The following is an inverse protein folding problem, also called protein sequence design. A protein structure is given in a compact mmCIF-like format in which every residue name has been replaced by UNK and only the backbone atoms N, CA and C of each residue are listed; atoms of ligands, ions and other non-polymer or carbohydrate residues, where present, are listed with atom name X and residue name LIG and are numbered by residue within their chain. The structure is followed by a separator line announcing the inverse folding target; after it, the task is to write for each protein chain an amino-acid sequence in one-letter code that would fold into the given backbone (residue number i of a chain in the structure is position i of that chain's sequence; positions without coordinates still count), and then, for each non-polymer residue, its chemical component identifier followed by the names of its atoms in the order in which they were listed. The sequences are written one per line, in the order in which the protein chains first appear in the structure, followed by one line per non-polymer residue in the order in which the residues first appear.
data_IF_736132190238
#
_entry.id   IF_736132190238
#
_cell.length_a   1.000
_cell.length_b   1.000
_cell.length_c   1.000
_cell.angle_alpha   90.00
_cell.angle_beta   90.00
_cell.angle_gamma   90.00
#
_symmetry.space_group_name_H-M   'P 1'
#
loop_
_entity.id
_entity.type
_entity.pdbx_description
1 polymer ?
#
# COMPACT_ATOMS: atom_id res chain seq x y z
N UNK A 1 -19.63 -0.06 45.08
CA UNK A 1 -21.15 -0.19 45.37
C UNK A 1 -21.80 -1.22 44.68
N UNK A 2 -22.01 -1.66 45.19
CA UNK A 2 -23.15 -2.88 44.69
C UNK A 2 -24.58 -2.54 44.09
N UNK A 3 -24.76 -2.45 42.75
CA UNK A 3 -26.21 -2.39 42.77
C UNK A 3 -26.87 -3.74 42.10
N UNK A 4 -27.57 -4.47 42.83
CA UNK A 4 -28.41 -5.73 43.09
C UNK A 4 -29.86 -5.36 42.43
N UNK A 5 -29.51 -6.56 40.95
CA UNK A 5 -31.23 -6.12 40.41
C UNK A 5 -31.53 -7.11 40.81
N UNK A 6 -32.57 -6.93 41.37
CA UNK A 6 -33.97 -7.86 41.72
C UNK A 6 -34.24 -8.63 40.22
N UNK A 7 -33.77 -9.93 39.84
CA UNK A 7 -34.76 -10.52 38.80
C UNK A 7 -36.31 -10.91 39.50
N UNK A 8 -37.06 -10.33 39.65
CA UNK A 8 -38.41 -11.10 39.84
C UNK A 8 -38.77 -12.28 38.89
N UNK A 9 -38.43 -12.85 39.43
CA UNK A 9 -39.18 -14.25 39.10
C UNK A 9 -40.80 -14.68 38.92
N UNK A 10 -41.16 -14.54 37.98
CA UNK A 10 -42.69 -14.86 37.76
C UNK A 10 -43.04 -16.31 37.98
N UNK A 11 -43.09 -16.57 38.46
CA UNK A 11 -43.93 -17.98 38.44
C UNK A 11 -44.81 -18.14 38.02
N UNK A 12 -45.64 -18.76 36.46
CA UNK A 12 -46.20 -19.24 36.08
C UNK A 12 -47.09 -20.68 36.51
N UNK A 13 -47.83 -20.56 37.46
CA UNK A 13 -48.51 -21.39 37.78
C UNK A 13 -48.84 -22.22 36.58
N UNK A 14 -48.95 -23.47 36.19
CA UNK A 14 -49.47 -24.04 35.36
C UNK A 14 -50.55 -24.67 35.73
N UNK A 15 -51.84 -23.98 35.56
CA UNK A 15 -52.89 -24.86 35.90
C UNK A 15 -53.39 -25.43 34.57
N UNK A 16 -53.42 -27.05 35.65
CA UNK A 16 -54.15 -28.00 34.49
C UNK A 16 -55.66 -27.73 34.04
N UNK A 17 -55.81 -27.13 32.47
CA UNK A 17 -56.93 -26.68 32.31
C UNK A 17 -56.93 -28.23 31.49
N UNK A 18 -58.25 -28.87 31.67
CA UNK A 18 -59.13 -29.89 31.42
C UNK A 18 -59.03 -29.27 30.03
N UNK A 19 -58.37 -30.70 29.21
CA UNK A 19 -58.34 -30.52 27.48
C UNK A 19 -59.77 -30.27 26.78
N UNK A 20 -59.99 -29.23 26.85
CA UNK A 20 -61.98 -29.05 26.27
C UNK A 20 -61.34 -29.37 24.35
N UNK A 21 -61.78 -29.85 23.99
CA UNK A 21 -61.31 -30.36 22.35
C UNK A 21 -62.03 -29.32 22.06
N UNK A 22 -60.63 -28.41 21.16
CA UNK A 22 -60.50 -27.09 20.49
C UNK A 22 -61.39 -27.99 19.24
N UNK A 23 -62.68 -26.78 18.94
CA UNK A 23 -63.56 -27.23 17.59
C UNK A 23 -62.05 -26.88 16.19
N UNK A 24 -62.96 -27.27 15.57
CA UNK A 24 -61.96 -27.33 14.26
C UNK A 24 -61.89 -25.54 13.80
N UNK A 25 -62.99 -24.83 13.59
CA UNK A 25 -63.28 -23.70 13.52
C UNK A 25 -62.28 -23.11 14.40
N UNK A 26 -62.43 -22.99 15.88
CA UNK A 26 -61.24 -22.35 16.69
C UNK A 26 -59.76 -22.55 16.44
N UNK A 27 -59.26 -24.23 16.31
CA UNK A 27 -57.91 -24.28 15.89
C UNK A 27 -57.73 -23.78 14.56
N UNK A 28 -58.27 -23.43 13.73
CA UNK A 28 -58.06 -22.81 12.24
C UNK A 28 -57.67 -21.50 12.58
N UNK A 29 -58.95 -20.82 13.25
CA UNK A 29 -58.59 -19.54 13.68
C UNK A 29 -57.60 -18.81 14.43
N UNK A 30 -56.79 -19.69 15.07
CA UNK A 30 -56.16 -19.76 16.56
C UNK A 30 -54.95 -20.02 15.67
N UNK A 31 -54.58 -21.02 14.53
CA UNK A 31 -53.47 -21.25 13.84
C UNK A 31 -52.95 -19.96 12.66
N UNK A 32 -54.29 -19.82 12.46
CA UNK A 32 -53.88 -18.08 10.98
C UNK A 32 -53.83 -17.10 11.97
N UNK A 33 -53.97 -16.31 12.92
CA UNK A 33 -53.58 -15.71 14.38
C UNK A 33 -52.30 -15.82 14.53
N UNK A 34 -51.33 -17.36 15.08
CA UNK A 34 -50.81 -17.18 15.77
C UNK A 34 -49.43 -17.59 14.84
N UNK A 35 -49.63 -18.01 13.48
CA UNK A 35 -48.98 -18.12 12.22
C UNK A 35 -48.62 -16.50 11.75
N UNK A 36 -49.92 -15.70 11.60
CA UNK A 36 -49.53 -14.10 11.22
C UNK A 36 -48.83 -13.31 12.33
N UNK A 37 -48.80 -13.82 13.78
CA UNK A 37 -48.30 -13.17 14.60
C UNK A 37 -46.54 -13.53 14.54
N UNK A 38 -46.34 -14.60 14.38
CA UNK A 38 -45.08 -15.42 14.50
C UNK A 38 -44.23 -14.45 13.07
N UNK A 39 -45.01 -14.66 12.01
CA UNK A 39 -44.41 -13.53 10.54
C UNK A 39 -44.24 -12.32 10.86
N UNK A 40 -44.27 -11.42 11.92
CA UNK A 40 -44.49 -10.21 12.88
C UNK A 40 -43.61 -10.31 13.71
N UNK A 41 -43.25 -11.28 14.20
CA UNK A 41 -42.12 -11.67 15.15
C UNK A 41 -40.63 -12.23 14.73
N UNK A 42 -40.52 -12.75 13.89
CA UNK A 42 -39.42 -12.64 12.99
C UNK A 42 -39.12 -11.97 12.11
N UNK A 43 -40.15 -10.72 11.62
CA UNK A 43 -39.61 -9.56 11.00
C UNK A 43 -39.57 -8.86 11.61
N UNK A 44 -39.29 -8.32 12.83
CA UNK A 44 -39.08 -7.54 13.91
C UNK A 44 -37.88 -8.19 14.66
N UNK A 45 -37.71 -9.05 14.80
CA UNK A 45 -36.16 -9.53 15.33
C UNK A 45 -35.18 -8.77 14.99
N UNK A 46 -34.49 -8.09 15.18
CA UNK A 46 -33.65 -7.19 14.97
C UNK A 46 -31.69 -7.94 15.91
N UNK A 47 -31.79 -8.52 16.95
CA UNK A 47 -30.98 -9.25 17.48
C UNK A 47 -30.82 -10.91 17.35
N UNK A 48 -29.58 -10.85 17.84
CA UNK A 48 -29.78 -12.75 17.83
C UNK A 48 -30.55 -13.44 19.01
N UNK A 49 -30.47 -13.40 19.89
CA UNK A 49 -30.92 -13.09 21.07
C UNK A 49 -32.70 -13.15 20.85
N UNK A 50 -33.30 -12.00 20.13
CA UNK A 50 -34.71 -11.61 19.88
C UNK A 50 -34.90 -12.82 18.80
N UNK A 51 -34.05 -13.16 17.78
CA UNK A 51 -33.76 -14.15 16.71
C UNK A 51 -34.06 -15.75 17.47
N UNK A 52 -33.07 -16.07 18.49
CA UNK A 52 -33.62 -17.23 19.07
C UNK A 52 -34.87 -17.63 19.76
N UNK A 53 -35.21 -16.09 20.91
CA UNK A 53 -36.50 -16.57 21.17
C UNK A 53 -37.70 -16.64 20.39
N UNK A 54 -37.53 -16.39 18.86
CA UNK A 54 -38.56 -16.15 18.07
C UNK A 54 -38.45 -17.53 17.76
N UNK A 55 -37.45 -18.67 17.15
CA UNK A 55 -37.29 -19.43 17.17
C UNK A 55 -37.84 -20.60 17.57
N UNK A 56 -37.88 -20.43 19.47
CA UNK A 56 -38.51 -21.21 20.23
C UNK A 56 -39.54 -21.19 20.43
N UNK A 57 -40.54 -20.11 19.74
CA UNK A 57 -41.85 -19.97 19.74
C UNK A 57 -41.99 -20.89 18.42
N UNK A 58 -41.37 -20.50 17.20
CA UNK A 58 -41.69 -21.54 15.78
C UNK A 58 -41.69 -22.52 16.17
N UNK A 59 -40.60 -23.48 17.06
CA UNK A 59 -40.81 -24.77 17.20
C UNK A 59 -42.28 -25.28 18.45
N UNK A 60 -42.38 -24.19 19.27
CA UNK A 60 -43.63 -24.18 19.73
C UNK A 60 -44.76 -24.60 19.38
N UNK A 61 -44.77 -23.92 18.03
CA UNK A 61 -46.30 -23.41 16.90
C UNK A 61 -46.52 -24.84 16.01
N UNK A 62 -45.24 -25.47 15.54
CA UNK A 62 -45.49 -26.06 15.33
C UNK A 62 -46.05 -27.48 15.95
N UNK A 63 -45.23 -27.37 16.99
CA UNK A 63 -45.69 -28.78 17.97
C UNK A 63 -47.05 -28.97 18.38
N UNK A 64 -47.39 -27.56 18.55
CA UNK A 64 -48.39 -27.04 19.14
C UNK A 64 -49.87 -27.91 17.73
N UNK A 65 -49.79 -27.13 16.78
CA UNK A 65 -50.66 -27.49 15.48
C UNK A 65 -50.42 -28.59 14.81
N UNK A 66 -48.96 -29.57 14.97
CA UNK A 66 -49.27 -30.63 14.33
C UNK A 66 -50.28 -32.05 14.53
N UNK A 67 -50.54 -32.39 15.56
CA UNK A 67 -51.63 -33.04 16.18
C UNK A 67 -52.62 -32.46 15.23
N UNK A 68 -53.64 -31.44 14.70
CA UNK A 68 -54.15 -31.09 13.99
C UNK A 68 -54.35 -30.95 12.37
N UNK A 69 -52.56 -31.29 12.07
CA UNK A 69 -52.26 -31.25 10.27
C UNK A 69 -53.14 -32.07 9.69
N UNK A 70 -53.58 -32.93 9.73
CA UNK A 70 -54.54 -33.88 9.06
C UNK A 70 -55.90 -32.99 8.32
N UNK A 71 -56.20 -32.33 9.34
CA UNK A 71 -57.55 -31.15 9.10
C UNK A 71 -57.01 -29.94 8.50
N UNK A 72 -56.12 -29.10 8.83
CA UNK A 72 -55.48 -28.10 8.90
C UNK A 72 -55.16 -28.15 7.34
N UNK A 73 -54.44 -29.17 6.67
CA UNK A 73 -54.12 -29.49 5.60
C UNK A 73 -55.46 -29.22 4.39
N UNK A 74 -56.79 -29.22 4.84
CA UNK A 74 -57.41 -29.64 4.40
C UNK A 74 -58.09 -28.42 4.07
N UNK A 75 -58.02 -27.94 5.58
CA UNK A 75 -58.72 -26.46 5.70
C UNK A 75 -58.52 -25.23 5.34
N UNK A 76 -56.76 -25.20 5.24
CA UNK A 76 -55.63 -23.69 5.04
C UNK A 76 -55.83 -23.66 3.29
N UNK A 77 -56.02 -22.05 2.77
CA UNK A 77 -55.90 -22.07 1.60
C UNK A 77 -55.49 -20.56 1.37
N UNK A 78 -54.27 -20.48 0.43
CA UNK A 78 -53.57 -20.98 -0.37
C UNK A 78 -52.67 -22.13 0.01
N UNK A 79 -52.18 -22.23 0.96
CA UNK A 79 -51.20 -22.79 1.37
C UNK A 79 -51.79 -23.90 2.28
N UNK A 80 -50.93 -25.23 2.64
CA UNK A 80 -51.78 -26.16 3.74
C UNK A 80 -50.88 -25.96 5.13
N UNK A 81 -51.62 -26.65 5.79
CA UNK A 81 -50.44 -26.77 7.22
C UNK A 81 -48.85 -26.99 6.86
N UNK A 82 -48.70 -27.81 5.72
CA UNK A 82 -47.14 -28.37 5.75
C UNK A 82 -46.52 -27.58 5.12
N UNK A 83 -46.98 -26.76 4.17
CA UNK A 83 -46.39 -25.86 3.10
C UNK A 83 -46.35 -24.41 4.09
N UNK A 84 -47.31 -24.11 4.68
CA UNK A 84 -47.08 -22.98 5.41
C UNK A 84 -45.92 -23.22 6.92
N UNK A 85 -46.03 -24.41 7.40
CA UNK A 85 -44.85 -24.50 8.32
C UNK A 85 -43.65 -24.00 7.98
N UNK A 86 -43.62 -24.72 6.55
CA UNK A 86 -42.30 -24.90 5.94
C UNK A 86 -41.63 -23.42 5.24
N UNK A 87 -42.86 -22.31 4.83
CA UNK A 87 -42.76 -21.23 4.69
C UNK A 87 -42.16 -19.87 5.81
N UNK A 88 -42.66 -20.69 7.15
CA UNK A 88 -42.56 -19.92 8.34
C UNK A 88 -40.61 -20.25 8.58
N UNK A 89 -40.35 -21.58 8.97
CA UNK A 89 -39.38 -22.23 8.69
C UNK A 89 -38.33 -21.22 8.06
N UNK A 90 -38.46 -21.22 6.83
CA UNK A 90 -37.77 -20.81 5.34
C UNK A 90 -37.52 -19.40 5.98
N UNK A 91 -38.72 -18.75 6.18
CA UNK A 91 -38.79 -16.84 6.56
C UNK A 91 -37.72 -17.00 7.99
N UNK A 92 -37.81 -17.69 8.72
CA UNK A 92 -37.12 -17.77 10.08
C UNK A 92 -35.49 -17.76 10.27
N UNK A 93 -35.18 -18.93 8.90
CA UNK A 93 -34.02 -19.28 8.53
C UNK A 93 -33.45 -18.01 7.78
N UNK A 94 -34.09 -17.36 6.99
CA UNK A 94 -33.78 -16.01 6.08
C UNK A 94 -33.21 -15.15 7.43
N UNK A 95 -34.13 -15.20 8.04
CA UNK A 95 -34.06 -13.47 8.86
C UNK A 95 -32.86 -13.89 10.05
N UNK A 96 -32.90 -14.75 10.27
CA UNK A 96 -31.73 -15.60 11.08
C UNK A 96 -30.33 -15.32 10.76
N UNK A 97 -30.37 -15.71 9.42
CA UNK A 97 -28.82 -15.04 9.04
C UNK A 97 -28.56 -14.14 8.22
N UNK A 98 -29.54 -13.10 7.97
CA UNK A 98 -29.76 -11.76 8.11
C UNK A 98 -29.24 -10.63 9.35
N UNK A 99 -29.85 -11.52 10.10
CA UNK A 99 -29.18 -10.37 11.37
C UNK A 99 -28.38 -11.18 12.30
N UNK A 100 -27.76 -12.43 11.66
CA UNK A 100 -26.22 -12.91 12.44
C UNK A 100 -25.45 -12.22 11.21
N UNK A 101 -25.17 -11.76 9.87
CA UNK A 101 -24.80 -11.18 8.64
C UNK A 101 -24.72 -10.09 9.26
N UNK A 102 -25.69 -9.13 9.71
CA UNK A 102 -25.57 -7.85 10.43
C UNK A 102 -25.32 -7.59 11.97
N UNK A 103 -25.11 -8.59 12.29
CA UNK A 103 -24.52 -8.42 13.66
C UNK A 103 -23.07 -9.01 13.48
N UNK A 104 -22.36 -9.65 12.43
CA UNK A 104 -20.83 -9.89 11.92
C UNK A 104 -20.24 -8.50 11.50
N UNK A 105 -21.39 -7.69 10.53
CA UNK A 105 -20.64 -6.78 10.07
C UNK A 105 -20.50 -5.25 11.15
N UNK A 106 -21.41 -5.32 12.18
CA UNK A 106 -21.17 -4.36 13.11
C UNK A 106 -20.16 -4.55 13.98
N UNK A 107 -19.65 -5.85 14.35
CA UNK A 107 -18.22 -6.06 14.82
C UNK A 107 -17.44 -5.82 14.10
N UNK A 108 -17.03 -6.06 12.90
CA UNK A 108 -16.18 -5.51 11.78
C UNK A 108 -16.02 -4.31 12.10
N UNK A 109 -17.29 -3.29 11.82
CA UNK A 109 -16.87 -1.92 11.62
C UNK A 109 -16.45 -1.41 13.32
N UNK A 110 -17.13 -2.39 13.98
CA UNK A 110 -16.59 -1.11 15.27
C UNK A 110 -14.72 -1.77 15.28
N UNK A 111 -14.25 -2.95 15.28
CA UNK A 111 -13.24 -3.42 14.93
C UNK A 111 -12.09 -2.29 13.96
N UNK A 112 -12.74 -1.61 12.89
CA UNK A 112 -11.94 -0.87 11.78
C UNK A 112 -12.53 0.58 12.34
N UNK A 113 -13.33 0.97 12.95
CA UNK A 113 -12.83 2.45 13.72
C UNK A 113 -11.94 2.35 14.82
N UNK A 114 -11.74 0.86 15.40
CA UNK A 114 -10.43 1.45 16.09
C UNK A 114 -9.47 1.28 15.76
N UNK A 115 -9.00 0.49 14.45
CA UNK A 115 -8.17 0.69 13.66
C UNK A 115 -7.73 1.98 12.88
N UNK A 116 -8.72 2.80 12.53
CA UNK A 116 -8.75 4.11 11.66
C UNK A 116 -8.37 5.50 12.75
N UNK A 117 -8.70 5.04 14.11
CA UNK A 117 -8.29 6.11 15.38
C UNK A 117 -7.08 5.98 15.57
N UNK A 118 -6.31 4.51 15.53
CA UNK A 118 -4.96 4.11 15.85
C UNK A 118 -4.53 4.97 14.88
N UNK A 119 -4.96 4.31 13.15
CA UNK A 119 -3.59 5.21 12.32
C UNK A 119 -3.82 6.26 12.46
N UNK A 120 -5.19 7.43 12.50
CA UNK A 120 -5.09 8.71 12.72
C UNK A 120 -4.15 9.35 13.54
N UNK A 121 -4.05 8.89 14.76
CA UNK A 121 -3.29 9.38 15.80
C UNK A 121 -1.62 9.15 15.25
N UNK A 122 -1.25 7.51 15.02
CA UNK A 122 0.03 7.49 14.30
C UNK A 122 0.28 8.92 13.34
N UNK A 123 -0.82 8.86 11.89
CA UNK A 123 -0.55 10.35 11.24
C UNK A 123 -0.34 11.67 11.90
N UNK A 124 -0.75 11.70 12.51
CA UNK A 124 -1.25 13.14 13.51
C UNK A 124 0.27 12.82 14.36
N UNK A 125 0.49 12.30 14.88
CA UNK A 125 2.28 12.37 15.33
C UNK A 125 3.69 12.51 14.70
N UNK A 126 3.09 11.57 13.47
CA UNK A 126 4.49 11.70 12.49
C UNK A 126 4.68 13.29 11.77
N UNK A 127 3.00 13.71 11.41
CA UNK A 127 2.55 15.17 11.36
C UNK A 127 3.63 16.01 12.26
N UNK A 128 3.44 15.76 13.07
CA UNK A 128 3.91 16.68 14.18
C UNK A 128 5.01 16.58 14.50
N UNK A 129 6.09 15.59 14.11
CA UNK A 129 7.43 15.41 14.19
C UNK A 129 8.27 15.96 12.84
N UNK A 130 7.56 15.41 11.67
CA UNK A 130 8.10 16.10 10.75
C UNK A 130 7.97 18.24 10.90
N UNK A 131 6.95 18.22 11.15
CA UNK A 131 6.92 19.72 11.12
C UNK A 131 8.10 20.58 11.74
N UNK A 132 8.35 19.63 13.17
CA UNK A 132 9.69 19.96 13.89
C UNK A 132 10.67 19.96 13.51
N UNK A 133 11.13 18.45 13.01
CA UNK A 133 12.19 18.27 11.69
C UNK A 133 12.42 19.15 10.59
N UNK A 134 11.57 19.54 10.15
CA UNK A 134 11.43 20.93 9.17
C UNK A 134 11.91 21.93 9.45
N UNK A 135 11.66 22.11 10.77
CA UNK A 135 11.82 23.52 11.64
C UNK A 135 13.37 23.60 11.77
N UNK A 136 14.06 22.19 12.72
CA UNK A 136 15.25 21.83 12.81
C UNK A 136 16.45 22.44 11.33
N UNK A 137 15.55 21.35 10.51
CA UNK A 137 16.47 21.95 9.10
C UNK A 137 16.48 23.22 8.61
N UNK A 138 15.59 24.31 8.96
CA UNK A 138 15.52 25.53 8.49
C UNK A 138 16.81 25.78 9.22
N UNK A 139 16.55 26.09 10.64
CA UNK A 139 17.84 26.53 11.08
C UNK A 139 18.86 25.96 11.25
N UNK A 140 19.00 24.50 10.83
CA UNK A 140 20.46 24.14 10.69
C UNK A 140 21.26 24.46 9.56
N UNK A 141 21.07 25.28 8.51
CA UNK A 141 21.65 25.69 7.23
C UNK A 141 23.15 25.59 7.26
N UNK A 142 23.91 25.47 8.17
CA UNK A 142 25.24 25.72 8.30
C UNK A 142 26.15 24.60 8.70
N UNK A 143 25.49 23.49 9.35
CA UNK A 143 26.19 22.02 9.65
C UNK A 143 26.02 20.63 8.64
N UNK A 144 26.58 20.67 7.92
CA UNK A 144 26.41 19.56 6.67
C UNK A 144 26.36 18.56 7.11
N UNK A 145 26.85 17.85 8.30
CA UNK A 145 27.00 16.19 8.69
C UNK A 145 26.01 16.04 9.42
N UNK A 146 25.43 17.01 9.93
CA UNK A 146 24.35 17.35 11.15
C UNK A 146 22.81 16.65 10.11
N UNK A 147 22.65 17.69 9.24
CA UNK A 147 21.14 18.22 7.69
C UNK A 147 21.63 16.73 7.63
N UNK A 148 23.11 15.56 7.07
CA UNK A 148 22.38 14.51 6.34
C UNK A 148 21.51 13.29 7.32
N UNK A 149 21.51 13.45 8.38
CA UNK A 149 20.86 12.41 9.58
C UNK A 149 19.76 12.77 9.91
N UNK A 150 19.42 14.26 9.82
CA UNK A 150 17.61 15.06 10.16
C UNK A 150 17.23 14.76 8.48
N UNK A 151 17.69 14.82 7.72
CA UNK A 151 17.07 14.37 6.13
C UNK A 151 16.88 13.28 5.89
N UNK A 152 17.48 12.40 6.17
CA UNK A 152 17.02 10.79 6.05
C UNK A 152 16.25 10.51 7.34
N UNK A 153 16.01 10.73 8.53
CA UNK A 153 14.91 10.76 9.07
C UNK A 153 13.98 11.48 8.93
N UNK A 154 13.87 12.34 8.48
CA UNK A 154 12.38 13.37 8.01
C UNK A 154 11.94 12.50 6.51
N UNK A 155 12.70 12.16 6.01
CA UNK A 155 12.16 11.27 4.98
C UNK A 155 11.44 9.89 5.15
N UNK A 156 11.97 9.45 5.83
CA UNK A 156 11.59 7.94 6.95
C UNK A 156 10.49 8.30 7.21
N UNK A 157 10.37 9.06 8.01
CA UNK A 157 8.69 9.91 8.93
C UNK A 157 7.49 10.34 7.70
N UNK A 158 8.14 10.73 6.48
CA UNK A 158 7.37 11.22 5.79
C UNK A 158 7.12 9.90 4.98
N UNK A 159 7.73 9.06 4.31
CA UNK A 159 7.25 7.70 3.72
C UNK A 159 6.26 6.61 4.79
N UNK A 160 6.60 6.73 5.86
CA UNK A 160 5.55 6.17 7.33
C UNK A 160 4.54 6.87 6.97
N UNK A 161 4.13 8.04 7.26
CA UNK A 161 3.17 8.74 6.88
C UNK A 161 2.32 8.72 6.28
N UNK A 162 3.16 8.64 4.71
CA UNK A 162 2.03 8.60 3.47
C UNK A 162 1.79 7.12 3.60
N UNK A 163 2.48 5.94 4.27
CA UNK A 163 2.14 4.43 4.04
C UNK A 163 0.92 4.21 4.91
N UNK A 164 0.86 5.26 6.46
CA UNK A 164 -0.12 4.96 7.29
C UNK A 164 -1.12 5.88 6.42
N UNK A 165 -1.69 6.81 5.77
CA UNK A 165 -2.27 7.45 5.19
C UNK A 165 -3.05 6.53 3.91
N UNK A 166 -2.36 5.83 3.46
CA UNK A 166 -2.79 4.98 2.14
C UNK A 166 -3.15 3.74 2.84
N UNK A 167 -3.12 3.23 4.09
CA UNK A 167 -3.39 1.91 5.03
C UNK A 167 -4.91 2.36 5.38
N UNK A 168 -5.13 3.58 5.70
CA UNK A 168 -6.31 4.14 6.30
C UNK A 168 -6.96 3.84 5.28
N UNK A 169 -6.89 4.56 4.11
CA UNK A 169 -7.49 4.67 2.56
C UNK A 169 -7.62 2.98 1.92
N UNK A 170 -7.36 2.38 2.34
CA UNK A 170 -6.83 0.78 2.22
C UNK A 170 -8.07 0.28 2.67
N UNK A 171 -7.75 0.69 3.82
CA UNK A 171 -8.63 -0.53 5.11
C UNK A 171 -10.53 0.33 5.19
N UNK A 172 -10.55 2.01 4.41
CA UNK A 172 -12.12 2.18 4.31
C UNK A 172 -12.57 1.00 2.86
N UNK A 173 -11.49 1.24 1.75
CA UNK A 173 -12.44 0.58 0.65
C UNK A 173 -12.05 -0.78 0.91
N UNK A 174 -11.65 -1.49 1.49
CA UNK A 174 -11.89 -2.78 1.96
C UNK A 174 -13.28 -3.08 2.50
N UNK A 175 -13.66 -2.14 2.84
CA UNK A 175 -15.14 -2.09 3.67
C UNK A 175 -16.02 -2.22 2.69
N UNK A 176 -15.81 -0.84 1.39
CA UNK A 176 -17.05 -0.59 0.75
C UNK A 176 -17.02 -1.90 -0.07
N UNK A 177 -15.87 -2.81 -0.82
CA UNK A 177 -16.26 -3.51 -1.59
C UNK A 177 -16.39 -4.90 -1.06
N UNK A 178 -16.95 -5.34 -0.02
CA UNK A 178 -17.37 -6.33 0.45
C UNK A 178 -19.01 -6.22 0.45
N UNK A 179 -19.81 -5.92 -0.63
CA UNK A 179 -21.29 -6.24 -0.53
C UNK A 179 -22.50 -6.35 0.55
N UNK A 180 -22.49 -5.61 1.49
CA UNK A 180 -23.38 -5.01 1.99
C UNK A 180 -23.87 -3.62 1.63
N UNK A 181 -25.01 -2.76 0.82
CA UNK A 181 -25.24 -1.47 0.64
C UNK A 181 -26.24 -1.51 2.01
N UNK A 182 -25.71 -0.67 3.20
CA UNK A 182 -26.07 -0.90 4.14
C UNK A 182 -27.28 0.39 4.00
N UNK A 183 -28.44 -0.36 4.40
CA UNK A 183 -29.86 0.58 4.48
C UNK A 183 -29.06 1.58 5.05
N UNK A 184 -30.17 2.74 4.24
CA UNK A 184 -29.95 4.39 4.60
C UNK A 184 -29.55 4.81 6.01
N UNK A 185 -29.92 4.34 6.86
CA UNK A 185 -29.51 4.84 8.36
C UNK A 185 -28.16 4.24 8.88
N UNK A 186 -27.58 3.13 8.26
CA UNK A 186 -26.41 2.93 9.08
C UNK A 186 -25.43 3.85 7.93
N UNK A 187 -25.77 4.52 7.21
CA UNK A 187 -24.81 5.31 6.27
C UNK A 187 -25.09 6.39 6.90
N UNK A 188 -26.42 7.09 7.58
CA UNK A 188 -26.27 8.55 7.90
C UNK A 188 -24.94 7.83 9.43
N UNK A 189 -25.50 7.21 10.12
CA UNK A 189 -24.85 7.24 11.62
C UNK A 189 -23.08 6.83 11.22
N UNK A 190 -22.93 6.24 10.34
CA UNK A 190 -21.47 6.33 10.09
C UNK A 190 -20.70 7.35 9.43
N UNK A 191 -21.23 8.11 8.69
CA UNK A 191 -21.00 9.55 7.80
C UNK A 191 -20.79 10.64 9.46
N UNK A 192 -21.60 10.44 10.24
CA UNK A 192 -21.43 11.43 11.43
C UNK A 192 -20.24 11.26 12.36
N UNK A 193 -19.70 9.92 12.23
CA UNK A 193 -18.25 9.57 13.40
C UNK A 193 -17.59 9.92 12.74
N UNK A 194 -17.29 9.40 11.18
CA UNK A 194 -16.15 9.96 10.98
C UNK A 194 -15.89 11.51 10.57
N UNK A 195 -15.04 12.23 11.03
CA UNK A 195 -14.77 13.72 11.06
C UNK A 195 -14.35 14.11 9.22
N UNK A 196 -15.45 14.69 9.12
CA UNK A 196 -15.54 14.72 7.62
C UNK A 196 -14.29 14.96 6.58
N UNK A 197 -13.26 15.63 7.20
CA UNK A 197 -12.69 16.86 6.74
C UNK A 197 -11.15 16.15 6.77
N UNK A 198 -11.18 14.62 7.99
CA UNK A 198 -9.66 14.83 8.53
C UNK A 198 -8.48 13.90 7.43
N UNK A 199 -9.56 13.06 6.32
CA UNK A 199 -9.00 12.14 5.50
C UNK A 199 -7.78 13.49 4.55
N UNK A 200 -9.21 13.74 3.64
CA UNK A 200 -9.05 14.31 2.70
C UNK A 200 -7.71 15.57 3.32
N UNK A 201 -7.74 16.15 4.20
CA UNK A 201 -6.84 17.11 5.22
C UNK A 201 -5.98 16.49 5.17
N UNK A 202 -5.41 15.19 5.73
CA UNK A 202 -4.02 14.63 5.77
C UNK A 202 -3.90 14.19 4.56
N UNK A 203 -4.22 13.95 3.49
CA UNK A 203 -3.65 13.53 2.26
C UNK A 203 -3.05 15.11 1.87
N UNK A 204 -4.04 16.22 1.65
CA UNK A 204 -3.87 18.04 1.33
C UNK A 204 -2.01 17.76 2.00
N UNK A 205 -2.36 17.98 3.50
CA UNK A 205 -1.05 18.08 4.08
C UNK A 205 0.29 17.15 4.12
N UNK A 206 -0.57 15.79 3.85
CA UNK A 206 0.71 15.02 3.50
C UNK A 206 1.40 15.54 1.88
N UNK A 207 0.87 15.89 1.18
CA UNK A 207 1.64 16.47 -0.33
C UNK A 207 2.24 17.43 -0.63
N UNK A 208 1.48 18.66 0.71
CA UNK A 208 2.39 20.20 1.00
C UNK A 208 3.51 20.17 1.84
N UNK A 209 3.67 18.82 2.77
CA UNK A 209 5.02 18.51 3.49
C UNK A 209 6.09 18.08 2.46
N UNK A 210 5.39 17.24 1.76
CA UNK A 210 6.25 16.70 0.68
C UNK A 210 7.06 17.67 -0.34
N UNK A 211 6.06 18.85 -0.85
CA UNK A 211 6.69 19.81 -1.44
C UNK A 211 7.57 20.59 -0.78
N UNK A 212 7.46 20.53 0.55
CA UNK A 212 8.01 21.71 1.21
C UNK A 212 9.54 21.12 1.67
N UNK A 213 8.99 19.66 1.53
CA UNK A 213 10.80 19.19 2.27
C UNK A 213 11.44 18.70 1.19
N UNK A 214 10.80 18.74 -0.72
CA UNK A 214 11.29 18.96 -1.67
C UNK A 214 12.07 20.36 -1.96
N UNK A 215 11.53 21.45 -1.74
CA UNK A 215 12.19 22.74 -1.47
C UNK A 215 13.16 22.88 -0.81
N UNK A 216 12.97 22.85 0.67
CA UNK A 216 13.84 23.10 1.64
C UNK A 216 15.11 22.44 1.53
N UNK A 217 14.95 21.21 1.19
CA UNK A 217 16.21 20.15 1.88
C UNK A 217 17.16 19.86 0.54
N UNK A 218 18.31 19.78 0.87
CA UNK A 218 19.69 19.48 0.05
C UNK A 218 19.64 18.13 -0.41
N UNK A 219 18.98 17.64 -1.21
CA UNK A 219 18.96 16.12 -1.25
C UNK A 219 19.74 15.42 -1.99
N UNK A 220 20.54 14.01 -1.76
CA UNK A 220 21.56 13.61 -3.34
C UNK A 220 20.49 12.80 -3.92
N UNK A 221 21.32 12.25 -4.95
CA UNK A 221 20.62 11.86 -6.36
C UNK A 221 20.07 10.57 -5.92
N UNK A 222 20.59 9.59 -4.96
CA UNK A 222 19.67 8.69 -4.28
C UNK A 222 18.63 8.59 -3.57
N UNK A 223 18.45 9.94 -2.81
CA UNK A 223 17.28 10.62 -2.47
C UNK A 223 16.08 10.58 -3.44
N UNK A 224 16.74 11.38 -4.07
CA UNK A 224 15.85 12.19 -5.13
C UNK A 224 15.49 10.70 -6.09
N UNK A 225 16.13 10.22 -6.47
CA UNK A 225 15.93 8.97 -7.49
C UNK A 225 14.61 8.07 -6.02
N UNK A 226 14.43 8.05 -5.17
CA UNK A 226 13.34 7.17 -3.98
C UNK A 226 12.28 8.44 -4.13
N UNK A 227 12.59 9.28 -3.86
CA UNK A 227 11.33 10.28 -4.05
C UNK A 227 10.50 9.95 -5.15
N UNK A 228 11.21 10.15 -6.59
CA UNK A 228 10.57 9.94 -7.87
C UNK A 228 9.55 8.21 -7.67
N UNK A 229 10.01 7.39 -7.05
CA UNK A 229 9.18 6.10 -6.92
C UNK A 229 8.03 6.36 -6.26
N UNK A 230 8.00 7.18 -4.90
CA UNK A 230 7.52 7.28 -3.91
C UNK A 230 6.42 8.32 -4.68
N UNK A 231 6.50 9.22 -5.38
CA UNK A 231 5.62 10.31 -5.87
C UNK A 231 4.58 9.44 -6.61
N UNK A 232 5.33 8.47 -7.94
CA UNK A 232 4.73 8.13 -8.71
C UNK A 232 3.52 7.12 -7.80
N UNK A 233 4.01 6.06 -7.27
CA UNK A 233 2.65 5.55 -6.09
C UNK A 233 2.06 6.34 -5.77
N UNK A 234 2.34 7.06 -4.77
CA UNK A 234 1.30 8.19 -4.11
C UNK A 234 0.24 8.53 -5.17
N UNK A 235 0.83 9.26 -6.26
CA UNK A 235 -0.36 9.51 -7.43
C UNK A 235 -1.25 8.73 -7.98
N UNK A 236 0.05 7.54 -8.48
CA UNK A 236 -1.44 6.23 -8.83
C UNK A 236 -2.51 5.68 -7.85
N UNK A 237 -2.15 6.06 -6.50
CA UNK A 237 -2.86 5.48 -5.19
C UNK A 237 -4.29 6.62 -5.16
N UNK A 238 -3.90 8.09 -5.29
CA UNK A 238 -4.56 9.14 -5.39
C UNK A 238 -5.67 8.93 -6.26
N UNK A 239 -5.41 8.86 -7.49
CA UNK A 239 -5.87 8.66 -8.31
C UNK A 239 -6.74 7.43 -8.85
N UNK A 240 -6.89 6.13 -8.10
CA UNK A 240 -7.42 5.30 -7.36
C UNK A 240 -8.41 5.55 -6.07
N UNK A 241 -8.06 6.29 -5.52
CA UNK A 241 -9.27 6.69 -4.70
C UNK A 241 -9.89 8.12 -4.45
N UNK A 242 -9.14 8.94 -4.95
CA UNK A 242 -10.10 10.40 -4.82
C UNK A 242 -11.47 10.54 -5.06
N UNK A 243 -12.09 9.80 -6.13
CA UNK A 243 -13.45 9.90 -6.39
C UNK A 243 -14.44 9.42 -5.25
N UNK A 244 -13.82 8.23 -4.93
CA UNK A 244 -14.96 7.30 -3.77
C UNK A 244 -14.71 8.09 -2.28
N UNK A 245 -13.32 8.03 -1.94
CA UNK A 245 -12.99 9.03 -0.83
C UNK A 245 -14.04 10.12 -0.72
N UNK A 246 -13.84 11.48 -1.90
CA UNK A 246 -15.07 12.11 -1.75
C UNK A 246 -16.43 12.15 -2.14
N UNK A 247 -16.76 11.46 -2.77
CA UNK A 247 -18.16 11.06 -2.84
C UNK A 247 -18.85 10.85 -1.11
N UNK A 248 -17.95 9.42 -0.29
CA UNK A 248 -18.32 9.41 0.79
C UNK A 248 -18.60 10.46 1.82
N UNK A 249 -17.65 11.65 1.72
CA UNK A 249 -17.03 12.61 2.80
C UNK A 249 -17.64 13.55 2.47
N UNK A 250 -18.17 14.57 1.02
CA UNK A 250 -18.08 15.44 0.24
C UNK A 250 -19.62 15.78 -0.15
N UNK A 251 -20.37 16.99 -0.13
CA UNK A 251 -21.43 17.23 -0.85
C UNK A 251 -20.70 17.55 -2.49
N UNK A 252 -21.75 17.38 -3.26
CA UNK A 252 -21.04 17.31 -4.43
C UNK A 252 -20.56 18.82 -4.97
N UNK A 253 -20.65 20.19 -4.68
CA UNK A 253 -19.68 21.29 -4.50
C UNK A 253 -18.28 21.20 -4.14
N UNK A 254 -18.39 20.67 -2.95
CA UNK A 254 -16.71 20.31 -1.86
C UNK A 254 -16.00 19.45 -2.77
N UNK A 255 -16.81 18.53 -3.10
CA UNK A 255 -16.05 17.17 -3.63
C UNK A 255 -14.97 17.94 -4.78
N UNK A 256 -16.01 18.28 -5.79
CA UNK A 256 -14.73 18.94 -6.82
C UNK A 256 -13.86 20.07 -6.17
N UNK A 257 -14.19 20.99 -5.64
CA UNK A 257 -13.32 21.89 -4.98
C UNK A 257 -12.37 21.05 -4.23
N UNK A 258 -12.24 20.47 -3.79
CA UNK A 258 -11.07 19.77 -2.23
C UNK A 258 -10.19 18.93 -3.18
N UNK A 259 -10.74 17.53 -4.76
CA UNK A 259 -10.28 16.93 -5.39
C UNK A 259 -9.06 17.91 -6.05
N UNK A 260 -9.73 19.18 -7.15
CA UNK A 260 -9.01 19.91 -7.88
C UNK A 260 -7.90 20.20 -6.70
N UNK A 261 -8.14 21.12 -6.17
CA UNK A 261 -6.88 21.29 -4.89
C UNK A 261 -6.00 19.95 -4.78
N UNK A 262 -6.43 19.38 -4.12
CA UNK A 262 -5.50 18.28 -4.27
C UNK A 262 -5.15 17.44 -5.33
N UNK A 263 -5.36 17.41 -6.21
CA UNK A 263 -5.29 17.50 -7.80
C UNK A 263 -3.85 18.00 -8.46
N UNK A 264 -4.14 19.60 -8.18
CA UNK A 264 -3.14 20.55 -8.40
C UNK A 264 -1.54 20.52 -7.26
N UNK A 265 -2.01 20.01 -6.16
CA UNK A 265 -0.74 19.88 -5.37
C UNK A 265 0.03 18.96 -5.56
N UNK A 266 -0.52 17.84 -5.84
CA UNK A 266 -0.28 16.58 -6.44
C UNK A 266 0.72 17.20 -7.87
N UNK A 267 0.08 17.51 -8.80
CA UNK A 267 0.64 18.03 -10.02
C UNK A 267 1.93 18.32 -9.89
N UNK A 268 1.79 19.74 -9.17
CA UNK A 268 2.92 20.40 -8.73
C UNK A 268 3.79 19.65 -8.33
N UNK A 269 3.62 18.92 -6.95
CA UNK A 269 4.68 17.52 -6.48
C UNK A 269 5.66 17.01 -7.77
N UNK A 270 4.57 16.43 -8.44
CA UNK A 270 5.30 15.57 -9.32
C UNK A 270 6.31 16.67 -10.71
N UNK A 271 5.37 17.93 -10.96
CA UNK A 271 6.84 18.59 -11.78
C UNK A 271 7.98 18.79 -11.28
N UNK A 272 7.73 19.14 -9.72
CA UNK A 272 9.15 19.82 -8.92
C UNK A 272 9.75 18.50 -9.34
N UNK A 273 9.59 17.39 -8.60
CA UNK A 273 9.98 15.69 -8.59
C UNK A 273 10.59 15.47 -9.44
N UNK A 274 10.01 15.54 -11.16
CA UNK A 274 10.48 15.26 -12.28
C UNK A 274 11.89 16.16 -12.77
N UNK A 275 11.96 17.27 -12.11
CA UNK A 275 12.95 18.12 -12.59
C UNK A 275 13.93 18.04 -11.48
N UNK A 276 13.82 17.77 -10.34
CA UNK A 276 15.17 17.21 -9.51
C UNK A 276 15.38 15.89 -9.98
N UNK A 277 14.78 14.95 -9.99
CA UNK A 277 15.45 13.66 -11.06
C UNK A 277 16.09 13.79 -11.83
N UNK A 278 15.74 14.34 -13.12
CA UNK A 278 16.41 14.64 -14.18
C UNK A 278 18.10 15.39 -13.89
N UNK A 279 17.88 16.38 -13.06
CA UNK A 279 18.54 17.38 -12.75
C UNK A 279 19.55 16.79 -11.98
N UNK A 280 19.40 15.57 -10.97
CA UNK A 280 20.56 14.75 -9.84
C UNK A 280 21.11 13.91 -11.11
N UNK A 281 19.78 13.30 -11.85
CA UNK A 281 20.26 11.89 -12.28
C UNK A 281 21.24 12.37 -13.43
N UNK A 282 22.09 13.94 -14.06
CA UNK A 282 22.73 14.37 -15.33
C UNK A 282 23.98 14.75 -14.47
N UNK A 283 23.47 15.25 -12.89
CA UNK A 283 24.49 15.55 -12.00
C UNK A 283 25.52 14.56 -11.57
N UNK A 284 25.28 13.55 -11.46
CA UNK A 284 26.32 12.28 -11.45
C UNK A 284 27.11 12.33 -12.20
N UNK A 285 26.41 12.01 -13.76
CA UNK A 285 27.54 11.92 -15.03
C UNK A 285 28.62 13.35 -14.70
N UNK A 286 28.20 14.65 -14.59
CA UNK A 286 29.26 15.66 -15.03
C UNK A 286 29.76 15.49 -13.44
N UNK A 287 29.49 14.92 -12.37
CA UNK A 287 30.37 15.01 -11.20
C UNK A 287 31.65 13.97 -11.20
N UNK A 288 30.92 12.61 -12.30
CA UNK A 288 31.70 12.13 -12.17
C UNK A 288 32.91 11.85 -13.49
N UNK A 289 32.79 13.41 -14.28
CA UNK A 289 33.46 14.13 -15.14
C UNK A 289 33.14 13.07 -16.86
N UNK A 290 31.90 12.42 -16.70
CA UNK A 290 31.91 11.44 -17.95
C UNK A 290 30.37 12.61 -18.97
N UNK A 291 30.95 12.62 -20.45
CA UNK A 291 30.08 13.46 -21.15
C UNK A 291 29.01 12.73 -22.03
N UNK A 292 28.38 11.94 -20.83
CA UNK A 292 26.83 11.50 -21.42
C UNK A 292 26.40 12.36 -22.12
N UNK A 293 25.45 12.18 -22.52
CA UNK A 293 24.13 13.04 -23.44
C UNK A 293 23.08 13.53 -22.33
N UNK A 294 22.48 15.06 -22.34
CA UNK A 294 21.86 15.12 -21.09
C UNK A 294 20.20 14.04 -21.31
N UNK A 295 20.33 13.81 -20.37
CA UNK A 295 18.99 13.21 -20.25
C UNK A 295 17.80 13.55 -19.55
N UNK A 296 16.49 13.90 -20.56
CA UNK A 296 15.30 14.47 -20.02
C UNK A 296 14.31 13.96 -20.14
N UNK A 297 13.28 14.15 -19.44
CA UNK A 297 11.49 13.32 -19.71
C UNK A 297 11.34 13.39 -21.10
N UNK A 298 10.89 12.09 -21.51
CA UNK A 298 10.49 11.53 -22.45
C UNK A 298 11.91 10.83 -23.60
N UNK A 299 12.82 11.02 -22.98
CA UNK A 299 14.06 10.80 -23.87
C UNK A 299 14.25 9.04 -22.95
N UNK A 300 14.80 8.29 -23.88
CA UNK A 300 15.10 6.60 -23.28
C UNK A 300 16.07 6.58 -23.17
N UNK A 301 16.54 6.19 -21.50
CA UNK A 301 17.43 6.45 -20.91
C UNK A 301 18.49 5.20 -21.54
N UNK A 302 17.95 4.01 -21.70
CA UNK A 302 18.98 2.62 -22.43
C UNK A 302 19.55 3.23 -23.38
N UNK A 303 18.57 4.07 -24.64
CA UNK A 303 19.31 4.54 -25.73
C UNK A 303 20.35 5.22 -25.28
N UNK A 304 20.29 6.41 -24.31
CA UNK A 304 21.30 7.42 -24.31
C UNK A 304 22.67 6.50 -23.83
N UNK A 305 22.33 5.77 -23.04
CA UNK A 305 23.61 5.04 -21.94
C UNK A 305 24.41 4.38 -23.04
N UNK A 306 23.27 3.42 -23.81
CA UNK A 306 23.72 2.08 -25.14
C UNK A 306 24.61 2.86 -25.93
N UNK A 307 24.16 4.64 -26.74
CA UNK A 307 24.95 4.96 -27.49
C UNK A 307 26.25 5.23 -26.59
N UNK A 308 26.18 5.92 -25.37
CA UNK A 308 27.20 6.73 -25.05
C UNK A 308 28.66 5.22 -24.80
N UNK A 309 28.23 4.50 -24.38
CA UNK A 309 29.28 2.60 -24.14
C UNK A 309 29.36 2.61 -25.74
N UNK A 310 28.35 2.56 -26.47
CA UNK A 310 28.97 2.35 -27.88
C UNK A 310 30.06 3.07 -28.27
N UNK A 311 29.47 4.62 -28.39
CA UNK A 311 30.58 5.61 -28.64
C UNK A 311 32.04 5.61 -28.12
N UNK A 312 32.23 5.01 -26.67
CA UNK A 312 33.34 4.72 -26.10
C UNK A 312 34.24 3.43 -26.62
N UNK A 313 33.63 2.84 -27.10
CA UNK A 313 34.20 1.51 -27.14
C UNK A 313 34.42 1.14 -28.70
N UNK A 314 34.06 2.41 -29.97
CA UNK A 314 34.42 2.26 -30.90
C UNK A 314 35.16 3.20 -31.47
N UNK A 315 35.76 4.45 -30.21
CA UNK A 315 36.48 5.35 -30.25
C UNK A 315 35.98 6.72 -31.33
N UNK A 316 34.36 6.81 -31.34
CA UNK A 316 34.05 8.21 -31.85
C UNK A 316 33.52 9.16 -30.89
N UNK A 317 33.73 8.46 -29.72
CA UNK A 317 32.98 9.73 -28.36
C UNK A 317 34.19 10.42 -28.28
N UNK A 318 33.34 12.01 -28.13
CA UNK A 318 34.53 13.32 -28.14
C UNK A 318 36.04 13.27 -27.15
N UNK A 319 36.37 13.70 -27.39
CA UNK A 319 38.11 13.54 -26.89
C UNK A 319 37.89 14.26 -25.62
N UNK A 320 38.41 12.89 -24.74
CA UNK A 320 38.60 14.06 -23.07
C UNK A 320 39.95 13.50 -22.62
N UNK A 321 39.94 14.71 -21.97
CA UNK A 321 41.32 14.78 -21.08
C UNK A 321 41.79 13.53 -20.80
N UNK A 322 41.14 12.65 -20.25
CA UNK A 322 41.54 11.54 -19.24
C UNK A 322 41.22 10.36 -20.28
N UNK A 323 42.86 9.10 -19.63
CA UNK A 323 43.07 7.97 -20.57
C UNK A 323 41.18 7.29 -21.18
N UNK A 324 41.33 6.12 -21.79
CA UNK A 324 39.91 5.57 -22.15
C UNK A 324 39.78 4.83 -21.22
N UNK A 325 41.01 4.24 -20.24
CA UNK A 325 40.63 3.22 -19.26
C UNK A 325 40.41 3.76 -18.12
N UNK A 326 40.36 4.80 -17.80
CA UNK A 326 40.28 6.02 -16.64
C UNK A 326 38.42 6.60 -17.08
N UNK A 327 38.00 7.01 -17.90
CA UNK A 327 36.90 7.28 -18.79
C UNK A 327 35.99 5.94 -17.89
N UNK A 328 35.82 4.75 -18.43
CA UNK A 328 35.76 3.24 -18.45
C UNK A 328 35.38 3.30 -17.08
N UNK A 329 36.47 3.08 -15.98
CA UNK A 329 36.38 3.57 -14.34
C UNK A 329 35.38 4.31 -13.85
N UNK A 330 35.62 5.15 -14.41
CA UNK A 330 34.33 6.26 -13.68
C UNK A 330 33.29 6.10 -13.74
N UNK A 331 33.09 5.30 -15.17
CA UNK A 331 31.75 4.81 -15.68
C UNK A 331 31.30 3.37 -14.93
N UNK A 332 32.43 2.79 -14.91
CA UNK A 332 32.30 1.68 -14.25
C UNK A 332 31.61 1.88 -12.81
N UNK A 333 31.92 2.77 -11.63
CA UNK A 333 31.83 2.82 -10.31
C UNK A 333 30.66 3.44 -10.27
N UNK A 334 30.29 4.48 -11.31
CA UNK A 334 29.05 5.23 -10.71
C UNK A 334 27.73 4.34 -11.20
N UNK A 335 28.33 3.22 -12.62
CA UNK A 335 27.10 2.65 -12.75
C UNK A 335 27.20 1.26 -11.43
N UNK A 336 28.35 0.69 -11.13
CA UNK A 336 28.17 -0.51 -10.04
C UNK A 336 27.63 -0.12 -8.48
N UNK A 337 28.24 1.33 -8.48
CA UNK A 337 27.89 1.95 -7.24
C UNK A 337 26.70 2.46 -6.88
N UNK A 338 25.89 3.64 -7.93
CA UNK A 338 24.80 4.36 -7.73
C UNK A 338 23.69 4.17 -8.66
N UNK A 339 24.29 3.83 -10.26
CA UNK A 339 22.92 3.56 -10.99
C UNK A 339 22.13 2.20 -10.97
N UNK A 340 23.16 1.55 -10.79
CA UNK A 340 22.14 -0.03 -10.78
C UNK A 340 21.66 -0.59 -9.67
N UNK A 341 22.41 -0.45 -8.26
CA UNK A 341 21.62 -0.59 -6.97
C UNK A 341 20.61 0.77 -6.87
N UNK A 342 20.32 1.88 -6.97
CA UNK A 342 19.56 3.00 -7.00
C UNK A 342 18.49 2.94 -7.71
N UNK A 343 18.91 3.88 -9.23
CA UNK A 343 18.57 4.06 -9.87
C UNK A 343 17.50 3.21 -10.75
N UNK A 344 18.62 2.06 -11.49
CA UNK A 344 17.75 1.26 -12.24
C UNK A 344 16.27 0.41 -11.90
N UNK A 345 16.55 0.38 -10.34
CA UNK A 345 14.97 0.08 -9.29
C UNK A 345 13.86 0.97 -9.92
N UNK A 346 14.06 2.22 -9.51
CA UNK A 346 13.24 3.49 -9.71
C UNK A 346 12.68 3.71 -11.13
N UNK A 347 13.72 3.37 -12.04
CA UNK A 347 13.28 3.46 -13.55
C UNK A 347 12.45 2.47 -14.24
N UNK A 348 12.72 1.31 -13.30
CA UNK A 348 12.06 -0.21 -13.92
C UNK A 348 10.29 -0.13 -12.99
N UNK A 349 10.49 0.70 -11.67
CA UNK A 349 9.28 0.82 -11.17
C UNK A 349 8.19 1.92 -12.22
N UNK A 350 8.84 2.67 -12.67
CA UNK A 350 8.66 3.93 -13.95
C UNK A 350 8.53 3.65 -15.05
N UNK A 351 8.78 2.23 -15.51
CA UNK A 351 8.41 1.90 -16.86
C UNK A 351 9.27 2.65 -17.97
N UNK A 352 10.68 3.01 -17.27
CA UNK A 352 11.87 3.95 -17.96
C UNK A 352 12.37 2.97 -17.97
N UNK A 353 13.02 1.29 -17.65
CA UNK A 353 14.00 0.36 -17.80
C UNK A 353 13.43 -0.61 -17.67
N UNK A 354 14.15 -2.05 -18.38
CA UNK A 354 13.91 -3.39 -17.94
C UNK A 354 15.09 -4.11 -17.65
N UNK A 355 14.92 -5.67 -17.29
CA UNK A 355 15.64 -6.57 -17.17
C UNK A 355 16.64 -6.61 -18.47
N UNK A 356 16.18 -6.64 -19.76
CA UNK A 356 16.73 -6.57 -21.00
C UNK A 356 17.91 -5.22 -20.67
N UNK A 357 17.40 -4.05 -20.93
CA UNK A 357 18.23 -3.15 -20.56
C UNK A 357 19.13 -3.31 -19.39
N UNK A 358 19.25 -3.35 -18.46
CA UNK A 358 20.23 -3.71 -17.34
C UNK A 358 21.50 -5.16 -17.93
N UNK A 359 20.94 -5.57 -18.69
CA UNK A 359 21.38 -6.59 -19.23
C UNK A 359 22.43 -6.35 -20.29
N UNK A 360 22.21 -5.89 -21.27
CA UNK A 360 22.26 -5.28 -22.49
C UNK A 360 23.35 -4.10 -22.13
N UNK A 361 23.24 -3.18 -21.02
CA UNK A 361 23.96 -2.13 -20.50
C UNK A 361 25.68 -2.67 -19.77
N UNK A 362 25.64 -3.62 -19.19
CA UNK A 362 26.28 -4.83 -18.81
C UNK A 362 27.14 -5.91 -19.60
N UNK A 363 26.57 -5.89 -20.72
CA UNK A 363 27.31 -6.72 -21.81
C UNK A 363 28.27 -5.81 -22.88
N UNK A 364 27.20 -4.67 -22.79
CA UNK A 364 28.08 -3.24 -23.45
C UNK A 364 29.32 -2.93 -22.57
N UNK A 365 29.54 -2.78 -21.24
CA UNK A 365 30.56 -2.36 -20.31
C UNK A 365 31.33 -3.84 -20.10
N UNK A 366 31.26 -5.13 -20.59
CA UNK A 366 32.11 -5.55 -20.88
C UNK A 366 33.17 -5.76 -22.13
N UNK A 367 32.30 -5.48 -22.92
CA UNK A 367 32.71 -5.16 -24.52
C UNK A 367 33.92 -3.56 -24.78
N UNK A 368 33.09 -2.81 -23.69
CA UNK A 368 34.15 -1.88 -23.69
C UNK A 368 35.41 -2.18 -22.60
N UNK A 369 35.78 -2.56 -21.68
CA UNK A 369 36.26 -2.94 -20.95
C UNK A 369 37.38 -4.01 -21.34
N UNK A 370 37.27 -4.82 -22.56
CA UNK A 370 37.82 -5.74 -23.32
C UNK A 370 38.42 -4.95 -24.00
N UNK A 371 38.46 -3.43 -24.51
CA UNK A 371 38.85 -2.93 -25.46
C UNK A 371 39.74 -1.45 -24.80
N UNK A 372 39.78 -0.87 -23.79
CA UNK A 372 40.59 -0.02 -23.16
C UNK A 372 41.22 -0.54 -21.52
N UNK A 373 41.24 -1.90 -21.64
CA UNK A 373 42.22 -2.51 -20.76
C UNK A 373 43.40 -2.29 -20.78
N UNK A 374 43.87 -1.94 -19.93
CA UNK A 374 45.69 -1.80 -19.97
C UNK A 374 46.05 -3.04 -20.59
N UNK A 375 46.94 -2.62 -21.38
CA UNK A 375 47.98 -4.40 -22.16
C UNK A 375 48.66 -5.02 -20.90
N UNK A 376 49.28 -5.59 -20.75
CA UNK A 376 49.47 -6.47 -19.38
C UNK A 376 51.39 -6.47 -19.98
N UNK A 377 51.26 -5.19 -20.20
CA UNK A 377 52.46 -4.52 -21.05
C UNK A 377 53.79 -4.69 -19.31
N UNK A 378 53.29 -4.03 -18.73
CA UNK A 378 53.76 -4.16 -17.29
C UNK A 378 54.37 -5.56 -17.07
N UNK A 379 53.10 -6.78 -16.57
CA UNK A 379 53.82 -7.78 -16.58
C UNK A 379 54.57 -8.30 -17.50
N UNK A 380 54.73 -8.16 -18.79
CA UNK A 380 55.71 -8.69 -19.70
C UNK A 380 57.23 -7.78 -19.19
N UNK A 381 56.84 -6.69 -19.08
CA UNK A 381 58.22 -5.64 -18.58
C UNK A 381 58.90 -6.55 -17.35
N UNK A 382 57.90 -6.84 -16.54
CA UNK A 382 58.62 -7.35 -15.33
C UNK A 382 58.92 -8.96 -15.59
N UNK A 383 58.33 -9.83 -16.15
CA UNK A 383 59.13 -10.85 -16.33
C UNK A 383 60.19 -10.74 -17.50
N UNK A 384 60.48 -9.74 -18.54
CA UNK A 384 61.49 -9.27 -19.09
C UNK A 384 62.40 -8.73 -18.24
N UNK A 385 62.58 -7.88 -17.51
CA UNK A 385 63.39 -7.52 -16.20
C UNK A 385 63.82 -8.87 -15.69
N UNK A 386 62.87 -9.71 -15.17
CA UNK A 386 63.40 -10.95 -14.14
C UNK A 386 64.26 -12.26 -15.13
N UNK A 387 64.08 -11.81 -16.68
CA UNK A 387 64.69 -12.75 -17.36
C UNK A 387 65.98 -12.24 -17.28
N UNK A 388 66.28 -10.94 -18.04
CA UNK A 388 67.46 -10.04 -18.04
C UNK A 388 68.24 -10.56 -16.10
N UNK A 389 67.82 -10.41 -15.22
CA UNK A 389 68.54 -10.41 -14.39
C UNK A 389 69.16 -12.07 -13.67
N UNK A 390 67.89 -13.06 -14.10
CA UNK A 390 68.54 -14.42 -14.80
C UNK A 390 69.72 -14.73 -15.87
N UNK A 391 69.78 -14.08 -16.42
CA UNK A 391 70.74 -14.10 -17.67
C UNK A 391 71.83 -13.73 -16.76
N UNK A 392 71.98 -12.39 -16.08
CA UNK A 392 72.51 -12.03 -15.41
C UNK A 392 73.73 -12.55 -14.57
N UNK A 393 72.56 -13.17 -13.68
CA UNK A 393 73.33 -13.87 -12.88
C UNK A 393 73.70 -15.28 -12.80
N UNK A 394 73.58 -15.67 -14.31
CA UNK A 394 74.29 -16.66 -15.17
C UNK A 394 75.18 -16.74 -16.02
N UNK A 395 75.64 -15.50 -16.12
CA UNK A 395 76.44 -14.83 -16.88
C UNK A 395 77.70 -14.64 -16.13
N UNK A 396 77.35 -13.69 -14.91
CA UNK A 396 78.58 -13.68 -14.10
C UNK A 396 78.64 -15.09 -13.09
N UNK A 397 77.90 -16.02 -13.22
CA UNK A 397 78.42 -17.29 -12.35
C UNK A 397 79.37 -17.62 -13.58
N UNK A 398 79.05 -17.59 -14.77
CA UNK A 398 80.06 -18.37 -15.67
C UNK A 398 81.57 -17.39 -16.21
N UNK A 399 81.41 -16.45 -15.63
CA UNK A 399 82.91 -15.62 -15.71
C UNK A 399 83.54 -15.29 -14.32
N UNK A 400 83.29 -16.45 -13.21
CA UNK A 400 84.72 -16.47 -12.15
C UNK A 400 85.75 -17.33 -12.46
N UNK A 401 86.76 -16.71 -12.48
CA UNK A 401 88.47 -17.53 -12.75
C UNK A 401 87.94 -18.58 -11.84
N UNK A 402 88.52 -20.16 -12.57
CA UNK A 402 89.02 -21.19 -11.84
C UNK A 402 89.58 -20.76 -10.76
N UNK A 403 89.54 -21.11 -9.54
CA UNK A 403 90.98 -20.85 -8.19
C UNK A 403 92.00 -21.82 -8.57
N UNK A 404 93.07 -20.79 -8.77
CA UNK A 404 94.28 -21.46 -8.59
C UNK A 404 94.33 -22.63 -7.47
N UNK A 405 94.61 -23.86 -8.73
CA UNK A 405 95.22 -25.17 -7.97
C UNK A 405 96.41 -24.75 -6.96
N UNK A 406 96.68 -24.61 -5.59
CA UNK A 406 97.79 -24.73 -4.98
C UNK A 406 98.34 -26.03 -4.67
#
# INVERSE_FOLDING_TARGET
MIRTLLFTASLLLFTFVSAQERSNSEVKRDFEKDYKALLKSISGAETPEAMAAVGEKVDAFEKEYQPYSAFLNKALYPDDFDASIEKLKAQFTYSEQKVKAIGESAARIASLEAQVTTLTDQVNNLTGQNATLLAQLKQATAQRDSLLKVVATLRENIAKRDKAIFSLVDSMFAQYDKNTQPTGDVQKSQQAKLEKSTVLTNIKRAVQDNLEFLSSTMLTGSDVAKLYGEQRTFESKWNGVKNPIAAAYLSQKEKTREINAIDSLVSEWHMKVDEAFWKSLNGLFTAAKLSVPMIAQGTDIHDVLAKYIDAQTNGTAPKSDRAPYEVYQAFEKLWTGELKPVWVPVWKQAGLFTDANTADIDTKMQLWYAKVKPGNWMLYGAIGLLVLAVAYILYSRMKKPAAPQA
#
